data_IF_693416332680
#
_entry.id   IF_693416332680
#
_cell.length_a   1.000
_cell.length_b   1.000
_cell.length_c   1.000
_cell.angle_alpha   90.00
_cell.angle_beta   90.00
_cell.angle_gamma   90.00
#
_symmetry.space_group_name_H-M   'P 1'
#
loop_
_entity.id
_entity.type
_entity.pdbx_description
1 polymer ?
#
# COMPACT_ATOMS: atom_id res chain seq x y z
N UNK A 1 6.56 0.62 11.97
CA UNK A 1 5.51 1.63 12.28
C UNK A 1 5.20 2.00 13.85
N UNK A 2 4.48 2.63 14.30
CA UNK A 2 4.73 2.97 15.32
C UNK A 2 4.78 2.44 16.74
N UNK A 3 5.03 2.00 17.19
CA UNK A 3 5.47 1.24 18.67
C UNK A 3 4.16 1.11 19.71
N UNK A 4 3.48 2.25 19.31
CA UNK A 4 2.44 1.71 20.56
C UNK A 4 0.92 1.74 19.27
N UNK A 5 1.11 1.45 18.55
CA UNK A 5 -0.57 1.09 17.58
C UNK A 5 -0.50 -0.22 17.43
N UNK A 6 -1.68 -0.91 16.99
CA UNK A 6 -2.25 -2.16 17.15
C UNK A 6 -1.25 -2.98 16.00
N UNK A 7 -0.42 -2.44 15.87
CA UNK A 7 0.30 -3.50 14.75
C UNK A 7 0.42 -4.21 14.92
N UNK A 8 1.09 -5.09 16.11
CA UNK A 8 2.04 -5.48 17.14
C UNK A 8 1.15 -6.62 17.33
N UNK A 9 -0.02 -6.21 17.29
CA UNK A 9 -1.35 -7.54 18.08
C UNK A 9 -1.74 -7.63 16.52
N UNK A 10 -2.24 -7.20 15.38
CA UNK A 10 -2.21 -6.97 14.16
C UNK A 10 -1.68 -8.55 13.35
N UNK A 11 0.07 -8.27 13.46
CA UNK A 11 0.83 -9.21 13.37
C UNK A 11 0.97 -10.55 14.04
N UNK A 12 0.53 -10.65 15.26
CA UNK A 12 0.51 -11.85 15.83
C UNK A 12 -0.62 -12.51 16.09
N UNK A 13 -1.36 -11.99 15.64
CA UNK A 13 -2.67 -12.43 15.36
C UNK A 13 -2.74 -13.27 13.60
N UNK A 14 -2.41 -12.56 12.56
CA UNK A 14 -2.07 -13.09 11.75
C UNK A 14 -0.88 -14.08 11.58
N UNK A 15 0.34 -13.77 12.27
CA UNK A 15 1.43 -15.45 12.76
C UNK A 15 0.04 -16.56 13.22
N UNK A 16 -0.73 -16.23 13.79
CA UNK A 16 -1.69 -17.83 14.47
C UNK A 16 -2.31 -18.06 12.79
N UNK A 17 -2.27 -17.11 12.14
CA UNK A 17 -3.36 -17.80 11.05
C UNK A 17 -2.80 -18.83 10.08
N UNK A 18 -3.39 -19.72 10.05
CA UNK A 18 -3.25 -20.98 9.10
C UNK A 18 -2.74 -20.47 7.61
N UNK A 19 -2.49 -19.37 7.20
CA UNK A 19 -1.90 -19.07 5.82
C UNK A 19 -0.32 -19.11 6.49
N UNK A 20 -0.40 -18.55 7.72
CA UNK A 20 1.54 -18.21 7.95
C UNK A 20 1.78 -19.50 7.90
N UNK A 21 1.63 -20.52 8.06
CA UNK A 21 2.38 -21.96 8.03
C UNK A 21 2.06 -22.45 6.56
N UNK A 22 1.87 -21.62 5.52
CA UNK A 22 2.21 -21.62 4.12
C UNK A 22 3.30 -20.67 3.32
N UNK A 23 3.85 -19.73 4.00
CA UNK A 23 4.52 -18.67 3.98
C UNK A 23 5.84 -19.06 3.29
N UNK A 24 6.28 -18.98 2.40
CA UNK A 24 7.15 -19.45 1.11
C UNK A 24 8.52 -18.57 1.01
N UNK A 25 8.68 -17.12 1.99
CA UNK A 25 9.54 -16.39 2.17
C UNK A 25 10.16 -16.26 4.08
N UNK A 26 11.34 -15.74 4.33
CA UNK A 26 11.11 -15.53 5.97
C UNK A 26 10.98 -14.38 6.38
N UNK A 27 10.84 -14.01 7.41
CA UNK A 27 9.99 -12.68 7.79
C UNK A 27 10.82 -12.07 8.64
N UNK A 28 11.25 -10.45 8.67
CA UNK A 28 12.40 -9.75 9.33
C UNK A 28 11.34 -8.85 9.56
N UNK A 29 11.13 -9.17 11.46
CA UNK A 29 10.70 -7.78 12.16
C UNK A 29 11.71 -6.88 12.48
N UNK A 30 11.58 -5.83 12.12
CA UNK A 30 12.57 -4.63 12.34
C UNK A 30 11.67 -3.67 13.36
N UNK A 31 11.61 -3.48 14.85
CA UNK A 31 11.71 -3.35 16.10
C UNK A 31 11.76 -3.75 17.37
N UNK A 32 10.99 -3.52 18.61
CA UNK A 32 11.30 -3.82 19.90
C UNK A 32 11.17 -5.14 20.45
N UNK A 33 12.40 -5.85 20.05
CA UNK A 33 12.06 -7.44 20.77
C UNK A 33 11.44 -7.58 21.72
N UNK A 34 11.55 -6.46 23.24
CA UNK A 34 10.73 -6.67 23.88
C UNK A 34 9.42 -6.15 23.78
N UNK A 35 9.49 -5.64 23.05
CA UNK A 35 7.56 -4.76 22.87
C UNK A 35 6.85 -6.13 22.40
N UNK A 36 7.76 -6.69 21.04
CA UNK A 36 6.76 -7.61 20.75
C UNK A 36 6.87 -9.11 21.44
N UNK A 37 7.77 -9.11 22.24
CA UNK A 37 7.80 -10.89 22.92
C UNK A 37 6.73 -10.12 24.33
N UNK A 38 6.86 -9.47 24.91
CA UNK A 38 5.65 -9.05 25.87
C UNK A 38 3.93 -8.94 25.46
N UNK A 39 3.49 -8.11 23.87
CA UNK A 39 2.74 -8.79 23.08
C UNK A 39 2.38 -9.96 23.04
N UNK A 40 3.22 -10.87 22.34
CA UNK A 40 3.31 -12.63 21.84
C UNK A 40 2.06 -13.14 23.72
N UNK A 41 3.07 -12.86 24.92
CA UNK A 41 3.07 -13.33 26.04
C UNK A 41 1.76 -12.89 26.38
N UNK A 42 1.00 -11.77 26.20
CA UNK A 42 -0.08 -11.56 26.54
C UNK A 42 -1.38 -12.06 25.49
N UNK A 43 -0.93 -12.46 24.33
CA UNK A 43 -1.45 -13.25 23.12
C UNK A 43 -1.65 -14.79 22.98
N UNK A 44 -1.05 -15.23 24.28
CA UNK A 44 -0.88 -16.60 24.26
C UNK A 44 -0.49 -17.05 23.36
N UNK A 45 0.76 -16.60 22.21
CA UNK A 45 1.25 -16.99 20.91
C UNK A 45 2.44 -17.35 21.18
N UNK A 46 2.97 -18.86 21.10
CA UNK A 46 4.57 -19.27 20.76
C UNK A 46 5.09 -19.10 19.01
N UNK A 47 6.14 -18.30 19.28
CA UNK A 47 6.86 -17.92 17.91
C UNK A 47 8.34 -18.33 18.34
N UNK A 48 8.83 -18.77 17.36
CA UNK A 48 10.32 -18.93 16.85
C UNK A 48 11.06 -17.68 16.87
N UNK A 49 11.19 -16.60 17.13
CA UNK A 49 11.84 -15.60 17.07
C UNK A 49 13.41 -15.49 17.29
N UNK A 50 14.11 -15.50 16.06
CA UNK A 50 15.91 -15.61 16.46
C UNK A 50 15.71 -14.20 16.08
N UNK A 51 17.46 -14.22 16.39
CA UNK A 51 17.85 -13.17 16.10
C UNK A 51 18.04 -13.14 14.44
N UNK A 52 18.41 -12.25 13.88
CA UNK A 52 18.98 -11.63 12.25
C UNK A 52 20.27 -11.06 12.53
N UNK A 53 21.36 -12.27 12.08
CA UNK A 53 22.72 -11.93 11.59
C UNK A 53 23.17 -11.19 10.02
N UNK A 54 22.84 -12.37 9.02
CA UNK A 54 22.90 -12.68 8.38
C UNK A 54 21.82 -12.73 7.02
N UNK A 55 21.18 -12.11 6.13
CA UNK A 55 20.41 -12.63 4.68
C UNK A 55 20.74 -14.15 4.64
N UNK A 56 21.77 -14.57 3.93
CA UNK A 56 22.06 -15.69 3.37
C UNK A 56 21.42 -17.23 4.42
N UNK A 57 21.46 -16.98 6.08
CA UNK A 57 21.11 -18.08 6.87
C UNK A 57 19.71 -17.84 6.99
N UNK A 58 18.79 -17.57 6.33
CA UNK A 58 17.73 -17.31 6.62
C UNK A 58 16.50 -18.34 6.68
N UNK A 59 16.11 -18.70 7.31
CA UNK A 59 14.72 -19.84 6.62
C UNK A 59 13.59 -19.64 6.50
N UNK A 60 12.71 -20.14 5.91
CA UNK A 60 11.58 -19.71 5.65
C UNK A 60 10.33 -20.24 6.61
N UNK A 61 10.78 -21.22 7.85
CA UNK A 61 10.30 -21.27 8.71
C UNK A 61 10.31 -20.56 9.93
N UNK A 62 11.40 -19.27 9.97
CA UNK A 62 11.92 -18.53 11.04
C UNK A 62 11.30 -17.29 10.83
N UNK A 63 10.83 -16.41 12.12
CA UNK A 63 11.22 -15.25 12.38
C UNK A 63 12.02 -15.05 12.91
N UNK A 64 12.69 -13.78 11.89
CA UNK A 64 14.20 -12.94 12.66
C UNK A 64 13.54 -11.51 12.99
N UNK A 65 14.39 -10.70 14.09
CA UNK A 65 14.06 -9.61 15.17
C UNK A 65 15.65 -9.15 14.50
N UNK A 66 15.29 -7.83 13.66
CA UNK A 66 16.39 -6.92 14.26
C UNK A 66 16.04 -6.13 15.62
N UNK A 67 16.52 -5.87 16.69
CA UNK A 67 15.86 -5.15 17.48
C UNK A 67 16.18 -3.72 17.68
N UNK A 68 15.08 -3.13 18.14
CA UNK A 68 15.39 -1.50 18.44
C UNK A 68 14.88 -1.31 19.75
N UNK A 69 15.68 -1.21 20.54
CA UNK A 69 15.37 -0.90 22.25
C UNK A 69 14.73 0.17 22.35
N UNK A 70 13.30 0.10 23.10
CA UNK A 70 12.54 1.05 23.58
C UNK A 70 11.92 1.08 24.62
N UNK A 71 11.97 1.88 25.46
CA UNK A 71 11.43 2.03 26.86
C UNK A 71 9.85 2.34 26.41
N UNK A 72 8.64 2.04 26.19
CA UNK A 72 7.33 2.50 26.15
C UNK A 72 6.72 3.64 27.40
N UNK A 73 7.71 3.08 28.80
CA UNK A 73 7.43 4.15 29.95
C UNK A 73 7.72 5.86 29.79
N UNK A 74 8.64 5.75 29.53
CA UNK A 74 9.69 6.94 29.13
C UNK A 74 9.60 7.40 27.62
N UNK A 75 8.65 7.22 26.57
CA UNK A 75 8.58 7.15 25.44
C UNK A 75 7.94 8.50 24.79
N UNK A 76 8.81 9.88 24.85
CA UNK A 76 8.91 11.17 24.22
C UNK A 76 8.13 11.29 22.49
N UNK A 77 7.67 11.71 22.19
CA UNK A 77 7.89 12.49 20.73
C UNK A 77 8.65 12.12 19.88
N UNK A 78 10.32 12.45 20.63
CA UNK A 78 11.31 12.66 19.66
C UNK A 78 11.70 11.03 19.81
N UNK A 79 11.60 9.93 20.66
CA UNK A 79 12.58 9.27 20.99
C UNK A 79 11.13 8.21 19.85
N UNK A 80 10.17 8.58 19.86
CA UNK A 80 9.76 8.12 19.03
C UNK A 80 9.20 8.31 17.12
N UNK A 81 9.79 9.54 16.88
CA UNK A 81 9.97 9.92 15.73
C UNK A 81 11.58 9.17 15.07
N UNK A 82 12.37 8.93 16.16
CA UNK A 82 13.40 8.46 16.33
C UNK A 82 13.79 6.78 15.76
N UNK A 83 12.79 5.98 16.48
CA UNK A 83 12.47 4.93 16.07
C UNK A 83 11.86 4.27 14.92
N UNK A 84 11.11 5.02 14.13
CA UNK A 84 10.70 5.28 13.52
C UNK A 84 11.19 5.34 12.15
N UNK A 85 12.66 6.30 12.04
CA UNK A 85 13.01 6.98 11.28
C UNK A 85 14.50 5.69 11.29
N UNK A 86 15.15 5.29 12.41
CA UNK A 86 15.79 3.97 12.50
C UNK A 86 15.06 2.66 11.68
N UNK A 87 14.05 2.23 12.20
CA UNK A 87 13.17 1.52 11.62
C UNK A 87 12.99 1.50 9.80
N UNK A 88 12.86 2.33 9.24
CA UNK A 88 12.98 2.71 7.77
C UNK A 88 14.64 2.50 7.41
N UNK A 89 15.51 3.55 7.75
CA UNK A 89 16.60 3.30 7.66
C UNK A 89 17.26 1.72 7.56
N UNK A 90 16.91 0.60 8.42
CA UNK A 90 17.32 -0.33 8.65
C UNK A 90 16.34 -1.33 7.28
N UNK A 91 15.15 -1.02 7.10
CA UNK A 91 14.43 -1.74 5.61
C UNK A 91 14.68 -1.06 4.51
N UNK A 92 14.90 -0.21 4.39
CA UNK A 92 15.62 0.44 3.43
C UNK A 92 17.18 0.16 2.50
N UNK A 93 17.67 -0.14 3.84
CA UNK A 93 19.12 -0.69 3.52
C UNK A 93 19.23 -2.26 2.87
N UNK A 94 18.27 -2.70 3.81
CA UNK A 94 17.90 -4.36 3.35
C UNK A 94 17.46 -4.54 2.09
N UNK A 95 16.22 -3.50 1.46
CA UNK A 95 16.14 -3.67 0.01
C UNK A 95 16.44 -3.24 -0.88
N UNK A 96 17.28 -2.34 -0.58
CA UNK A 96 18.56 -1.94 -1.22
C UNK A 96 19.68 -2.90 -1.73
N UNK A 97 20.40 -3.26 -0.93
CA UNK A 97 20.89 -4.34 -1.03
C UNK A 97 20.65 -5.81 -1.78
N UNK A 98 18.85 -6.01 -1.95
CA UNK A 98 18.34 -7.11 -2.55
C UNK A 98 17.92 -8.22 -1.23
N UNK A 99 18.27 -7.86 -0.27
CA UNK A 99 17.88 -8.86 0.86
C UNK A 99 16.84 -8.42 1.34
N UNK A 100 15.54 -8.64 0.85
CA UNK A 100 14.43 -8.07 0.49
C UNK A 100 13.88 -7.65 -0.64
N UNK A 101 12.68 -8.91 -0.49
CA UNK A 101 11.47 -8.13 -1.28
C UNK A 101 10.68 -7.00 -1.58
N UNK A 102 10.18 -6.94 -0.33
CA UNK A 102 9.06 -6.13 -0.42
C UNK A 102 8.86 -5.14 1.44
N UNK A 103 8.51 -4.66 1.84
CA UNK A 103 7.93 -4.13 2.49
C UNK A 103 6.99 -3.79 3.24
N UNK A 104 6.56 -4.22 4.84
CA UNK A 104 5.25 -3.96 5.27
C UNK A 104 5.40 -3.10 6.35
N UNK A 105 4.64 -1.84 5.79
CA UNK A 105 5.11 -1.13 7.34
C UNK A 105 3.44 -1.08 8.07
N UNK A 106 3.57 -1.52 9.27
CA UNK A 106 2.84 -0.53 10.37
C UNK A 106 2.38 0.95 9.66
N UNK A 107 0.86 0.98 10.71
CA UNK A 107 0.35 2.46 10.32
C UNK A 107 1.22 3.48 11.58
N UNK A 108 1.19 4.82 10.80
CA UNK A 108 2.67 5.88 11.22
C UNK A 108 1.07 7.21 11.23
N UNK A 109 1.61 7.77 12.13
CA UNK A 109 0.42 8.68 12.75
C UNK A 109 2.02 9.84 11.76
N UNK A 110 0.95 10.43 10.65
CA UNK A 110 1.33 11.52 9.27
C UNK A 110 1.86 12.80 10.26
N UNK A 111 1.29 13.44 10.66
CA UNK A 111 1.31 14.69 11.70
C UNK A 111 2.41 14.71 12.99
N UNK A 112 2.49 13.56 13.44
CA UNK A 112 3.72 13.77 14.23
C UNK A 112 5.19 13.34 13.85
N UNK A 113 5.30 12.21 12.80
CA UNK A 113 6.19 11.92 11.65
C UNK A 113 6.79 12.29 10.98
N UNK A 114 6.19 13.36 9.59
CA UNK A 114 6.21 13.74 8.82
C UNK A 114 6.29 15.28 9.16
N UNK A 115 5.88 15.67 10.26
CA UNK A 115 5.62 17.23 10.15
C UNK A 115 5.52 18.15 9.08
N UNK A 116 4.83 18.01 8.55
CA UNK A 116 4.38 18.65 7.11
C UNK A 116 5.32 18.28 6.00
N UNK A 117 6.36 17.69 6.27
CA UNK A 117 8.24 17.44 4.93
C UNK A 117 6.94 16.93 4.24
N UNK A 118 6.50 15.90 4.08
CA UNK A 118 5.31 15.41 3.07
C UNK A 118 4.09 15.11 3.42
N UNK A 119 3.36 14.79 2.25
CA UNK A 119 1.83 14.44 2.24
C UNK A 119 1.42 13.01 2.95
N UNK A 120 2.55 12.41 2.74
CA UNK A 120 2.71 10.76 3.55
C UNK A 120 4.00 9.97 3.36
N UNK A 121 3.49 9.28 4.02
CA UNK A 121 4.75 7.55 3.62
C UNK A 121 4.98 7.61 2.92
N UNK A 122 3.93 7.41 1.93
CA UNK A 122 4.65 7.25 0.35
C UNK A 122 5.60 8.21 -0.54
N UNK A 123 4.92 9.56 -0.43
CA UNK A 123 5.84 10.43 -0.58
C UNK A 123 7.30 10.47 0.28
N UNK A 124 7.44 10.26 1.20
CA UNK A 124 8.42 9.32 2.11
C UNK A 124 9.50 8.92 1.42
N UNK A 125 8.93 7.73 1.29
CA UNK A 125 9.65 6.68 0.68
C UNK A 125 10.12 7.11 -0.74
N UNK A 126 9.25 7.44 -1.68
CA UNK A 126 9.47 8.50 -2.69
C UNK A 126 10.73 8.30 -2.70
N UNK A 127 10.71 9.74 -1.92
CA UNK A 127 11.72 10.88 -1.28
C UNK A 127 12.97 9.77 -1.24
N UNK A 128 13.56 9.03 -0.20
CA UNK A 128 14.45 8.14 0.21
C UNK A 128 14.50 7.35 -0.78
N UNK A 129 14.09 6.77 -1.87
CA UNK A 129 14.56 5.52 -3.11
C UNK A 129 14.81 6.48 -4.44
N UNK A 130 14.22 7.89 -4.57
CA UNK A 130 14.42 9.20 -5.65
C UNK A 130 13.56 8.67 -6.90
N UNK A 131 12.50 8.11 -6.25
CA UNK A 131 11.42 7.25 -7.09
C UNK A 131 10.67 8.61 -7.05
N UNK A 132 10.48 8.95 -8.71
CA UNK A 132 9.16 9.84 -9.16
C UNK A 132 7.47 9.65 -9.91
N UNK A 133 7.45 8.14 -9.98
CA UNK A 133 5.82 7.71 -10.64
C UNK A 133 5.30 6.51 -9.50
N UNK A 134 5.55 6.75 -8.13
CA UNK A 134 4.79 6.27 -7.08
C UNK A 134 3.43 6.23 -7.51
N UNK A 135 2.60 5.27 -6.86
CA UNK A 135 1.05 5.25 -7.76
C UNK A 135 0.62 4.50 -6.10
N UNK A 136 -0.68 5.14 -5.36
CA UNK A 136 -1.33 4.05 -4.50
C UNK A 136 -1.91 3.32 -5.34
N UNK A 137 -2.30 2.08 -4.91
CA UNK A 137 -2.86 0.79 -5.87
C UNK A 137 -3.43 0.42 -4.61
N UNK A 138 -4.80 0.25 -4.60
CA UNK A 138 -5.96 -0.83 -3.31
C UNK A 138 -5.95 -1.87 -4.19
N UNK A 139 -5.40 -3.11 -3.80
CA UNK A 139 -5.49 -4.27 -4.51
C UNK A 139 -6.51 -5.06 -4.21
N UNK A 140 -7.58 -5.93 -4.37
CA UNK A 140 -8.22 -6.82 -4.12
C UNK A 140 -8.35 -7.61 -5.15
N UNK A 141 -8.78 -8.96 -5.54
CA UNK A 141 -8.42 -10.57 -6.06
C UNK A 141 -9.34 -10.14 -7.21
N UNK A 142 -10.55 -9.07 -6.90
CA UNK A 142 -11.76 -9.28 -7.85
C UNK A 142 -11.66 -7.76 -8.51
N UNK A 143 -11.20 -6.87 -8.34
CA UNK A 143 -10.80 -5.58 -9.03
C UNK A 143 -9.56 -4.49 -8.33
N UNK A 144 -9.62 -3.91 -8.61
CA UNK A 144 -8.34 -3.37 -7.74
C UNK A 144 -8.43 -1.78 -8.22
N UNK A 145 -7.98 -0.64 -7.54
CA UNK A 145 -8.34 0.67 -8.05
C UNK A 145 -7.17 1.62 -7.61
N UNK A 146 -6.90 2.98 -8.57
CA UNK A 146 -5.80 3.45 -8.02
C UNK A 146 -6.11 5.00 -8.48
N UNK A 147 -6.32 5.76 -7.50
CA UNK A 147 -6.47 7.36 -7.70
C UNK A 147 -5.39 7.96 -8.50
N UNK A 148 -5.12 9.04 -9.38
CA UNK A 148 -4.59 10.15 -9.80
C UNK A 148 -4.27 10.82 -8.51
N UNK A 149 -4.79 11.37 -8.05
CA UNK A 149 -4.78 12.29 -6.94
C UNK A 149 -4.72 11.91 -5.59
N UNK A 150 -4.37 11.83 -4.83
CA UNK A 150 -4.77 11.07 -3.08
C UNK A 150 -4.42 12.57 -2.23
N UNK A 151 -3.76 13.12 -1.26
CA UNK A 151 -4.31 13.70 -0.04
C UNK A 151 -4.24 14.95 -0.72
N UNK A 152 -4.76 15.53 -1.46
CA UNK A 152 -5.10 16.96 -1.83
C UNK A 152 -6.82 17.40 -1.89
N UNK A 153 -6.85 19.04 -1.69
CA UNK A 153 -7.90 19.28 -1.83
C UNK A 153 -8.97 19.45 -2.85
N UNK A 154 -9.96 18.98 -2.69
CA UNK A 154 -10.79 18.82 -3.97
C UNK A 154 -10.81 19.55 -4.90
N UNK A 155 -10.91 20.94 -4.51
CA UNK A 155 -10.92 22.29 -5.43
C UNK A 155 -9.67 22.25 -6.30
N UNK A 156 -8.35 21.65 -5.91
CA UNK A 156 -7.10 21.36 -6.06
C UNK A 156 -6.96 20.39 -7.31
N UNK A 157 -8.01 19.26 -7.62
CA UNK A 157 -7.71 18.18 -8.19
C UNK A 157 -7.72 18.16 -9.81
N UNK A 158 -8.58 19.06 -10.13
CA UNK A 158 -8.52 19.41 -11.74
C UNK A 158 -7.37 20.23 -12.39
N UNK A 159 -6.80 21.41 -11.21
CA UNK A 159 -5.44 21.87 -12.12
C UNK A 159 -4.76 20.43 -11.91
N UNK A 160 -4.78 19.74 -10.98
CA UNK A 160 -2.95 18.70 -10.69
C UNK A 160 -3.77 17.56 -11.70
N UNK A 161 -4.17 17.47 -12.40
CA UNK A 161 -4.52 16.22 -13.28
C UNK A 161 -4.12 16.78 -14.82
N UNK A 162 -2.93 15.98 -15.25
CA UNK A 162 -2.34 16.27 -16.27
C UNK A 162 -2.05 15.00 -17.19
N UNK A 163 -2.28 15.45 -18.79
CA UNK A 163 -1.91 14.23 -19.43
C UNK A 163 -0.71 13.19 -19.29
N UNK A 164 0.42 14.05 -18.74
CA UNK A 164 1.78 13.20 -18.56
C UNK A 164 1.30 12.24 -17.41
N UNK A 165 0.64 13.15 -16.15
CA UNK A 165 0.95 12.28 -14.67
C UNK A 165 -0.31 10.76 -15.30
N UNK A 166 -1.37 11.05 -16.05
CA UNK A 166 -2.27 9.94 -16.40
C UNK A 166 -1.36 8.91 -17.18
N UNK A 167 -0.91 9.57 -18.52
CA UNK A 167 0.54 8.12 -18.96
C UNK A 167 1.35 7.48 -18.13
N UNK A 168 2.25 8.25 -17.41
CA UNK A 168 3.01 7.45 -16.20
C UNK A 168 2.56 6.79 -15.33
N UNK A 169 1.34 7.23 -14.45
CA UNK A 169 0.67 6.08 -13.47
C UNK A 169 0.19 5.31 -14.04
N UNK A 170 -0.72 4.97 -15.30
CA UNK A 170 -1.72 4.04 -16.24
C UNK A 170 0.10 3.06 -16.51
N UNK A 171 1.19 3.48 -17.37
CA UNK A 171 2.43 2.81 -17.45
C UNK A 171 2.86 1.93 -16.30
N UNK A 172 2.95 2.62 -15.34
CA UNK A 172 3.32 2.24 -14.31
C UNK A 172 2.64 0.99 -13.46
N UNK A 173 1.23 1.53 -13.63
CA UNK A 173 -0.17 0.41 -12.84
C UNK A 173 0.14 -1.02 -14.08
N UNK A 174 0.14 -0.95 -15.08
CA UNK A 174 0.82 -1.81 -16.39
C UNK A 174 1.89 -2.71 -15.52
N UNK A 175 2.99 -1.74 -15.61
CA UNK A 175 4.34 -2.78 -15.62
C UNK A 175 4.23 -3.65 -14.32
N UNK A 176 3.15 -2.91 -13.01
CA UNK A 176 3.27 -3.61 -12.00
C UNK A 176 2.35 -5.03 -12.15
N UNK A 177 1.19 -4.39 -13.34
CA UNK A 177 0.88 -6.12 -13.73
C UNK A 177 1.41 -6.97 -14.08
N UNK A 178 2.38 -6.61 -15.13
CA UNK A 178 2.80 -7.69 -16.23
C UNK A 178 4.19 -8.00 -15.06
N UNK A 179 4.53 -7.33 -14.17
CA UNK A 179 5.61 -7.95 -13.61
C UNK A 179 5.53 -8.97 -12.24
N UNK A 180 4.59 -8.72 -11.47
CA UNK A 180 4.02 -9.44 -10.44
C UNK A 180 2.61 -10.22 -11.07
N UNK A 181 1.89 -9.98 -11.35
CA UNK A 181 0.52 -10.53 -11.56
C UNK A 181 0.47 -11.34 -12.52
N UNK A 182 1.56 -11.30 -13.48
CA UNK A 182 1.71 -11.60 -15.06
C UNK A 182 0.63 -11.94 -15.98
N UNK A 183 0.01 -10.86 -16.27
CA UNK A 183 -0.79 -10.54 -17.36
C UNK A 183 -1.35 -8.75 -17.66
N UNK A 184 -1.49 -8.76 -18.74
CA UNK A 184 -1.52 -6.85 -19.03
C UNK A 184 -3.18 -7.15 -18.55
N UNK A 185 -3.43 -5.99 -17.74
CA UNK A 185 -4.63 -6.11 -17.10
C UNK A 185 -5.76 -5.17 -18.02
N UNK A 186 -7.22 -5.26 -18.15
CA UNK A 186 -7.91 -4.46 -18.41
C UNK A 186 -8.55 -3.01 -17.85
N UNK A 187 -7.74 -1.92 -18.34
CA UNK A 187 -7.98 -0.80 -17.36
C UNK A 187 -9.03 0.26 -17.82
N UNK A 188 -10.17 0.43 -16.70
CA UNK A 188 -10.86 1.58 -16.81
C UNK A 188 -10.55 2.62 -16.54
N UNK A 189 -10.74 3.99 -16.67
CA UNK A 189 -10.06 5.44 -16.58
C UNK A 189 -11.39 6.18 -16.43
N UNK A 190 -11.78 7.00 -15.12
CA UNK A 190 -13.13 7.71 -14.81
C UNK A 190 -12.57 8.86 -15.54
N UNK A 191 -13.94 9.77 -16.05
CA UNK A 191 -14.00 10.81 -15.63
C UNK A 191 -13.45 11.65 -14.28
N UNK A 192 -13.58 12.80 -14.71
CA UNK A 192 -13.69 13.70 -13.26
C UNK A 192 -14.67 14.43 -13.19
N UNK A 193 -15.48 14.66 -14.26
CA UNK A 193 -16.67 15.69 -14.16
C UNK A 193 -18.20 14.17 -14.37
N UNK A 194 -19.28 14.44 -13.80
CA UNK A 194 -20.76 14.20 -14.05
C UNK A 194 -20.34 13.40 -15.12
N UNK A 195 -20.64 12.24 -15.54
CA UNK A 195 -21.69 11.47 -17.16
C UNK A 195 -20.25 11.58 -17.93
N UNK A 196 -18.98 12.06 -17.63
CA UNK A 196 -18.14 12.65 -18.51
C UNK A 196 -18.28 13.66 -19.56
N UNK A 197 -19.34 14.17 -19.22
CA UNK A 197 -19.93 15.50 -20.20
C UNK A 197 -18.93 16.64 -19.88
N UNK A 198 -18.35 16.97 -21.48
CA UNK A 198 -18.25 17.57 -22.14
C UNK A 198 -18.76 19.31 -22.04
N UNK A 199 -19.05 20.13 -21.08
CA UNK A 199 -19.39 21.16 -20.91
C UNK A 199 -18.95 22.46 -21.67
N UNK A 200 -19.92 23.12 -22.35
CA UNK A 200 -19.35 24.40 -23.54
C UNK A 200 -17.77 24.61 -22.71
N UNK A 201 -16.71 24.56 -23.81
CA UNK A 201 -15.64 25.03 -23.36
C UNK A 201 -14.51 24.21 -23.27
N UNK A 202 -13.55 24.63 -22.84
CA UNK A 202 -12.16 23.53 -22.05
C UNK A 202 -12.45 22.57 -20.70
N UNK A 203 -12.70 21.17 -20.81
CA UNK A 203 -12.75 21.01 -19.62
C UNK A 203 -11.36 19.41 -19.85
N UNK A 204 -11.33 19.09 -18.46
CA UNK A 204 -9.99 18.01 -18.42
C UNK A 204 -10.62 16.96 -19.15
N UNK A 205 -11.93 16.29 -19.53
CA UNK A 205 -11.83 15.03 -20.38
C UNK A 205 -11.09 15.28 -21.40
N UNK A 206 -11.48 16.73 -22.54
CA UNK A 206 -11.16 16.90 -23.45
C UNK A 206 -9.55 17.20 -23.43
N UNK A 207 -8.87 17.74 -22.64
CA UNK A 207 -7.69 18.51 -22.54
C UNK A 207 -6.52 17.81 -22.27
N UNK A 208 -7.18 16.87 -21.09
CA UNK A 208 -6.20 15.87 -20.56
C UNK A 208 -6.21 14.59 -20.38
N UNK A 209 -7.66 13.97 -20.02
CA UNK A 209 -7.62 12.38 -19.91
C UNK A 209 -8.01 11.67 -21.46
N UNK A 210 -8.80 12.65 -22.68
CA UNK A 210 -9.04 11.43 -23.73
C UNK A 210 -7.86 11.97 -24.58
N UNK A 211 -6.22 12.89 -24.54
CA UNK A 211 -5.58 12.50 -24.89
C UNK A 211 -4.19 12.04 -24.61
N UNK A 212 -4.68 11.24 -23.35
CA UNK A 212 -3.76 10.64 -22.37
C UNK A 212 -3.91 9.02 -23.09
N UNK A 213 -5.38 8.29 -23.17
CA UNK A 213 -5.94 6.95 -23.16
C UNK A 213 -5.58 7.23 -24.82
N UNK A 214 -5.88 8.29 -25.51
CA UNK A 214 -5.57 7.98 -27.00
C UNK A 214 -3.67 7.28 -27.20
N UNK A 215 -3.11 8.18 -26.55
CA UNK A 215 -1.44 7.58 -26.85
C UNK A 215 -1.56 6.07 -25.78
N UNK A 216 -2.02 5.98 -25.22
CA UNK A 216 -1.88 4.38 -23.94
C UNK A 216 -2.29 3.55 -24.85
N UNK A 217 -3.34 3.59 -25.88
CA UNK A 217 -4.17 2.73 -27.09
C UNK A 217 -3.21 2.70 -27.85
N UNK A 218 -2.61 3.50 -28.63
CA UNK A 218 -1.66 3.68 -29.47
C UNK A 218 -0.43 2.46 -29.34
N UNK A 219 0.01 2.44 -27.51
CA UNK A 219 0.95 1.67 -27.05
C UNK A 219 0.20 0.47 -26.98
N UNK A 220 -0.47 -0.02 -27.01
CA UNK A 220 -1.07 -1.27 -27.15
C UNK A 220 -2.20 -1.93 -26.07
N UNK A 221 -2.27 -0.34 -24.95
CA UNK A 221 -2.72 -1.35 -23.23
C UNK A 221 -4.35 -1.50 -23.39
N UNK A 222 -4.42 -1.99 -22.96
CA UNK A 222 -6.25 -2.77 -22.95
C UNK A 222 -6.57 -1.60 -22.38
N UNK A 223 -6.68 -0.24 -22.53
CA UNK A 223 -8.03 1.10 -21.40
C UNK A 223 -8.86 1.38 -22.15
N UNK A 224 -9.96 1.59 -21.25
CA UNK A 224 -10.90 2.65 -21.63
C UNK A 224 -11.37 3.58 -20.84
N UNK A 225 -12.01 4.65 -21.63
CA UNK A 225 -11.98 5.84 -20.34
C UNK A 225 -12.23 7.28 -21.61
N UNK A 226 -12.44 8.20 -20.67
CA UNK A 226 -13.53 8.20 -19.69
C UNK A 226 -14.89 7.61 -19.66
N UNK A 227 -14.83 7.03 -18.81
CA UNK A 227 -16.19 6.22 -18.25
C UNK A 227 -16.97 7.05 -17.10
N UNK A 228 -17.96 7.18 -16.89
CA UNK A 228 -18.95 7.81 -16.11
C UNK A 228 -18.26 6.89 -14.64
N UNK A 229 -18.01 7.65 -13.65
CA UNK A 229 -17.93 7.29 -12.04
C UNK A 229 -19.02 6.73 -11.36
N UNK A 230 -20.46 6.85 -11.54
CA UNK A 230 -21.20 6.42 -11.00
C UNK A 230 -21.64 4.98 -11.32
N UNK A 231 -21.52 4.85 -12.71
CA UNK A 231 -22.10 3.08 -13.21
C UNK A 231 -20.62 2.22 -13.48
N UNK A 232 -19.34 2.75 -13.24
CA UNK A 232 -18.41 2.11 -13.65
C UNK A 232 -18.17 0.86 -13.41
N UNK A 233 -19.05 1.62 -11.17
CA UNK A 233 -18.71 0.29 -10.47
C UNK A 233 -20.07 -0.90 -10.16
N UNK A 234 -20.60 -0.49 -10.95
CA UNK A 234 -22.08 -1.43 -11.10
C UNK A 234 -21.37 -2.92 -11.05
N UNK A 235 -21.84 -3.80 -10.85
CA UNK A 235 -21.68 -5.49 -10.59
C UNK A 235 -21.69 -5.73 -12.20
N UNK A 236 -22.15 -5.40 -13.27
CA UNK A 236 -22.00 -5.63 -14.76
C UNK A 236 -21.19 -5.04 -15.48
N UNK A 237 -20.98 -3.67 -14.64
CA UNK A 237 -19.71 -2.91 -15.59
C UNK A 237 -18.20 -3.30 -14.73
N UNK A 238 -17.96 -3.39 -13.73
CA UNK A 238 -16.71 -3.26 -12.95
C UNK A 238 -16.06 -5.11 -13.36
N UNK A 239 -16.88 -5.79 -13.52
CA UNK A 239 -16.29 -7.28 -14.26
C UNK A 239 -15.59 -7.15 -15.41
N UNK A 240 -15.94 -6.33 -15.89
CA UNK A 240 -15.29 -6.07 -17.44
C UNK A 240 -13.76 -5.61 -17.36
N UNK A 241 -13.58 -5.12 -16.11
CA UNK A 241 -11.97 -4.23 -15.81
C UNK A 241 -11.06 -5.30 -15.26
N UNK A 242 -9.98 -5.08 -14.78
CA UNK A 242 -9.13 -5.47 -13.49
C UNK A 242 -8.91 -4.31 -12.65
N UNK A 243 -8.99 -3.08 -12.87
CA UNK A 243 -8.76 -1.58 -12.50
C UNK A 243 -9.14 -0.94 -12.85
N UNK A 244 -9.42 -0.24 -12.13
CA UNK A 244 -10.58 0.95 -12.50
C UNK A 244 -9.87 2.25 -11.90
N UNK A 245 -9.03 3.55 -12.31
CA UNK A 245 -8.49 4.69 -12.47
C UNK A 245 -9.34 5.54 -12.23
N UNK A 246 -9.20 6.49 -11.25
CA UNK A 246 -10.09 7.42 -10.61
C UNK A 246 -9.18 8.83 -10.88
N UNK A 247 -10.08 10.10 -10.61
CA UNK A 247 -9.21 11.02 -10.66
C UNK A 247 -8.77 11.49 -9.34
N UNK A 248 -9.45 10.92 -8.51
CA UNK A 248 -9.49 11.60 -7.40
C UNK A 248 -9.39 10.45 -5.99
N UNK A 249 -9.05 10.55 -4.93
CA UNK A 249 -9.39 9.37 -3.66
C UNK A 249 -10.51 8.68 -3.69
N UNK A 250 -11.27 9.80 -3.47
CA UNK A 250 -12.81 9.18 -2.64
C UNK A 250 -13.29 8.72 -3.97
N UNK A 251 -13.72 8.87 -5.22
CA UNK A 251 -14.15 8.82 -6.28
C UNK A 251 -13.73 7.24 -6.40
N UNK A 252 -13.05 6.99 -6.24
CA UNK A 252 -12.29 4.92 -6.31
C UNK A 252 -12.32 4.43 -4.80
N UNK A 253 -12.18 5.21 -4.19
CA UNK A 253 -11.85 4.27 -2.64
C UNK A 253 -13.70 4.09 -1.92
N UNK A 254 -14.38 4.86 -1.88
CA UNK A 254 -15.39 4.83 -1.73
C UNK A 254 -16.35 3.58 -2.17
N UNK A 255 -16.34 3.64 -3.42
CA UNK A 255 -16.97 2.40 -3.80
C UNK A 255 -16.64 1.05 -3.49
N UNK A 256 -15.20 1.32 -3.14
CA UNK A 256 -14.04 0.15 -3.69
C UNK A 256 -14.30 -0.55 -1.95
N UNK A 257 -14.88 0.45 -1.10
CA UNK A 257 -14.50 0.03 0.77
C UNK A 257 -16.09 -0.45 0.84
N UNK A 258 -16.99 0.10 0.29
CA UNK A 258 -18.39 -0.33 0.30
C UNK A 258 -18.87 -1.70 -0.45
N UNK A 259 -17.45 -1.59 -1.53
CA UNK A 259 -18.32 -3.31 -1.95
C UNK A 259 -17.17 -4.35 -1.64
N UNK A 260 -15.95 -3.92 -0.90
CA UNK A 260 -15.04 -4.81 -0.71
C UNK A 260 -14.96 -4.54 1.17
N UNK A 261 -15.46 -3.75 1.81
CA UNK A 261 -14.97 -3.25 3.23
C UNK A 261 -13.27 -3.69 3.92
N UNK A 262 -12.79 -4.66 4.43
CA UNK A 262 -11.30 -4.17 4.67
C UNK A 262 -10.79 -5.47 4.02
N UNK A 263 -11.71 -6.41 2.71
CA UNK A 263 -10.83 -7.06 2.24
C UNK A 263 -10.25 -6.65 0.69
N UNK A 264 -8.93 -5.92 1.16
CA UNK A 264 -7.75 -4.83 0.24
C UNK A 264 -6.43 -4.67 0.86
N UNK A 265 -5.81 -4.62 0.16
CA UNK A 265 -4.33 -4.18 0.05
C UNK A 265 -3.54 -3.13 0.04
N UNK A 266 -3.72 -1.94 0.49
CA UNK A 266 -2.33 -0.68 0.14
C UNK A 266 -1.17 -1.05 -0.64
N UNK A 267 -1.05 -1.30 -1.44
CA UNK A 267 0.18 -1.42 -2.47
C UNK A 267 0.55 0.44 -3.15
N UNK A 268 2.23 0.39 -2.89
CA UNK A 268 3.04 1.30 -3.44
C UNK A 268 3.51 1.09 -4.65
N UNK A 269 3.00 1.13 -5.83
CA UNK A 269 3.61 0.72 -6.91
C UNK A 269 4.65 2.19 -7.44
N UNK A 270 5.71 1.79 -8.09
CA UNK A 270 6.77 2.45 -8.67
C UNK A 270 7.79 2.74 -7.84
N UNK A 271 7.64 2.29 -6.77
CA UNK A 271 9.30 2.21 -5.92
C UNK A 271 9.67 1.05 -5.90
N UNK A 272 11.38 0.92 -6.41
CA UNK A 272 12.07 -0.11 -6.42
C UNK A 272 12.00 -1.38 -5.94
N UNK A 273 10.76 -1.65 -4.51
CA UNK A 273 10.20 -2.87 -4.13
C UNK A 273 8.88 -2.63 -3.87
N UNK A 274 8.28 -3.95 -3.69
CA UNK A 274 7.00 -3.96 -3.01
C UNK A 274 6.28 -3.06 -1.98
N UNK A 275 5.99 -2.05 -1.55
CA UNK A 275 5.27 -1.43 -0.07
C UNK A 275 3.83 -2.35 -0.26
N UNK A 276 3.70 -2.30 0.82
CA UNK A 276 2.46 -2.95 1.47
C UNK A 276 2.03 -2.10 2.79
N UNK A 277 0.80 -1.54 2.65
CA UNK A 277 0.11 -1.48 4.25
C UNK A 277 -0.99 -1.70 4.43
N UNK A 278 -1.06 -2.23 5.72
CA UNK A 278 -2.73 -2.45 6.23
C UNK A 278 -3.45 -1.71 5.83
N UNK A 279 -4.79 -1.42 5.46
CA UNK A 279 -5.50 -0.38 5.32
C UNK A 279 -6.35 -0.17 6.84
N UNK A 280 -5.72 0.50 7.77
CA UNK A 280 -6.22 1.22 9.13
C UNK A 280 -4.98 1.81 9.48
N UNK A 281 -5.54 3.03 10.03
CA UNK A 281 -4.51 3.72 10.84
C UNK A 281 -4.00 3.08 11.77
N UNK A 282 -3.40 3.61 13.48
CA UNK A 282 -2.56 3.32 14.32
C UNK A 282 -3.66 3.14 15.63
N UNK A 283 -4.90 3.43 15.56
CA UNK A 283 -5.93 3.27 16.33
C UNK A 283 -5.13 2.97 18.06
N UNK A 284 -4.83 3.91 18.21
CA UNK A 284 -3.87 4.46 19.67
C UNK A 284 -5.56 3.35 20.86
N UNK A 285 -6.49 4.10 20.53
CA UNK A 285 -7.54 3.96 21.73
C UNK A 285 -7.92 2.20 21.69
N UNK A 286 -7.46 1.47 20.42
CA UNK A 286 -7.53 -0.23 20.79
C UNK A 286 -6.40 -1.05 20.79
N UNK A 287 -5.17 0.04 21.61
CA UNK A 287 -3.90 -0.66 21.86
C UNK A 287 -3.77 -1.14 23.19
N UNK A 288 -3.99 -2.82 22.99
CA UNK A 288 -3.81 -3.56 24.35
C UNK A 288 -5.04 -4.41 24.47
N UNK A 289 -5.96 -3.78 23.51
CA UNK A 289 -7.58 -3.96 23.77
C UNK A 289 -7.65 -5.73 23.15
N UNK A 290 -6.90 -6.19 22.71
CA UNK A 290 -7.48 -7.40 21.57
C UNK A 290 -8.39 -7.40 21.01
N UNK A 291 -8.93 -6.01 20.35
CA UNK A 291 -10.09 -5.89 19.67
C UNK A 291 -9.66 -5.53 18.08
N UNK A 292 -8.42 -5.90 17.56
CA UNK A 292 -7.73 -5.24 16.11
C UNK A 292 -8.23 -6.65 15.16
N UNK A 293 -8.31 -5.95 14.26
CA UNK A 293 -8.80 -7.43 12.92
C UNK A 293 -7.43 -7.36 11.89
N UNK A 294 -6.76 -8.47 11.78
CA UNK A 294 -5.79 -9.14 10.93
C UNK A 294 -5.93 -8.87 9.65
N UNK A 295 -7.45 -9.09 8.95
CA UNK A 295 -7.63 -9.21 7.99
C UNK A 295 -6.79 -8.72 6.41
N UNK A 296 -7.20 -7.44 7.02
CA UNK A 296 -5.40 -6.84 5.66
C UNK A 296 -4.10 -7.46 5.81
N UNK A 297 -3.65 -7.36 6.73
CA UNK A 297 -2.59 -8.13 6.98
C UNK A 297 -2.26 -9.78 6.28
N UNK A 298 -3.23 -10.24 6.94
CA UNK A 298 -3.38 -11.93 6.15
C UNK A 298 -3.24 -11.60 4.54
N UNK A 299 -4.19 -10.68 3.70
CA UNK A 299 -4.31 -10.83 2.61
C UNK A 299 -3.40 -10.17 2.29
N UNK A 300 -2.31 -9.35 3.26
CA UNK A 300 -0.68 -8.65 2.23
C UNK A 300 0.11 -10.06 2.13
N UNK A 301 0.13 -11.01 3.63
CA UNK A 301 0.94 -12.63 3.33
C UNK A 301 0.62 -13.28 2.09
N UNK A 302 -0.67 -13.42 1.68
CA UNK A 302 -1.39 -13.94 0.73
C UNK A 302 -1.32 -13.46 -0.62
N UNK A 303 -1.10 -12.13 -0.62
CA UNK A 303 -0.51 -11.51 -2.31
C UNK A 303 0.97 -11.73 -2.28
N UNK A 304 1.97 -11.70 -0.88
CA UNK A 304 3.39 -11.91 -1.26
C UNK A 304 3.73 -13.26 -1.23
N UNK A 305 2.81 -13.97 -0.90
CA UNK A 305 3.23 -15.91 -1.41
C UNK A 305 2.66 -15.86 -2.78
N UNK A 306 1.67 -15.38 -3.18
CA UNK A 306 0.96 -15.74 -4.49
C UNK A 306 1.92 -15.02 -5.45
N UNK A 307 2.75 -14.34 -5.56
CA UNK A 307 3.12 -12.93 -6.90
C UNK A 307 3.95 -12.69 -6.41
N UNK A 308 4.76 -12.31 -5.33
CA UNK A 308 6.39 -11.92 -4.98
C UNK A 308 7.38 -13.19 -5.67
N UNK A 309 6.92 -14.20 -5.06
CA UNK A 309 8.14 -15.27 -4.79
C UNK A 309 8.21 -15.40 -6.79
N UNK A 310 7.42 -15.24 -7.60
CA UNK A 310 7.43 -15.22 -9.09
C UNK A 310 8.34 -14.25 -9.94
N UNK A 311 8.69 -13.05 -9.28
CA UNK A 311 9.27 -12.38 -9.44
C UNK A 311 10.60 -11.73 -9.40
#
# INVERSE_FOLDING_TARGET
GDPKSTFNEILIKTLKNKIFKNVKFPIIIIGSKKVFKKELKKLKVKVNLKNFDNPENLSKKNIYNIDIPIDLKNFSLAKKNSYIEKSFKIALNLLKKGDSLALINGPISKTTFLKGKYNGITEFLAFKTRSHNEAMFLFNKNLSVSPMTTHIPINKVAQKIKKKMIINKINSINNFYKKFLGFKPRIAVTGLNPHCETFKGKNIEKTEILPAIKILKKKKLRILGPLSADTVFLKENRKKFNIIVGMYHDQVLGPMKTIFGFDAINITIGLPFIRITPDHGPNYKMFGLNKSNPKSLIQAFSFLNKYAIKA
#
